data_IF_499915510148
#
_entry.id   IF_499915510148
#
_cell.length_a   1.000
_cell.length_b   1.000
_cell.length_c   1.000
_cell.angle_alpha   90.00
_cell.angle_beta   90.00
_cell.angle_gamma   90.00
#
_symmetry.space_group_name_H-M   'P 1'
#
loop_
_entity.id
_entity.type
_entity.pdbx_description
1 polymer ?
#
# COMPACT_ATOMS: atom_id res chain seq x y z
N UNK A 1 48.74 -21.15 45.60
CA UNK A 1 48.60 -20.98 44.71
C UNK A 1 47.54 -21.71 43.72
N UNK A 2 46.38 -21.13 43.98
CA UNK A 2 44.82 -21.44 42.91
C UNK A 2 44.69 -20.26 41.89
N UNK A 3 44.97 -21.04 40.81
CA UNK A 3 44.54 -19.70 39.56
C UNK A 3 43.26 -20.63 39.20
N UNK A 4 42.17 -19.41 39.50
CA UNK A 4 40.73 -19.53 38.86
C UNK A 4 40.64 -19.09 37.54
N UNK A 5 40.49 -19.59 36.63
CA UNK A 5 40.29 -19.56 35.14
C UNK A 5 38.78 -19.14 35.19
N UNK A 6 38.52 -18.06 35.06
CA UNK A 6 37.13 -17.56 34.67
C UNK A 6 37.12 -17.73 32.90
N UNK A 7 36.27 -18.52 32.55
CA UNK A 7 35.74 -18.86 31.04
C UNK A 7 34.44 -18.05 30.95
N UNK A 8 35.07 -17.02 30.19
CA UNK A 8 33.87 -16.05 29.54
C UNK A 8 33.43 -16.53 28.12
N UNK A 9 31.79 -16.85 28.90
CA UNK A 9 30.86 -17.73 27.46
C UNK A 9 30.37 -16.34 27.09
N UNK A 10 30.94 -16.25 25.83
CA UNK A 10 30.42 -14.81 25.04
C UNK A 10 28.58 -15.81 24.33
N UNK A 11 28.08 -15.36 25.10
CA UNK A 11 26.57 -15.82 24.16
C UNK A 11 26.59 -14.78 22.81
N UNK A 12 27.03 -15.01 21.70
CA UNK A 12 26.58 -14.38 20.54
C UNK A 12 24.74 -14.65 20.24
N UNK A 13 23.91 -13.56 20.12
CA UNK A 13 22.84 -13.29 20.23
C UNK A 13 22.61 -13.06 19.02
N UNK A 14 21.91 -14.23 17.61
CA UNK A 14 21.65 -13.84 16.19
C UNK A 14 20.52 -13.55 16.33
N UNK A 15 21.00 -11.61 15.96
CA UNK A 15 19.54 -11.54 15.85
C UNK A 15 19.37 -11.61 14.28
N UNK A 16 18.26 -12.48 14.17
CA UNK A 16 17.31 -12.95 12.61
C UNK A 16 16.67 -11.80 12.89
N UNK A 17 16.97 -10.92 11.49
CA UNK A 17 16.61 -9.92 10.42
C UNK A 17 15.28 -10.78 10.08
N UNK A 18 14.71 -10.27 10.35
CA UNK A 18 13.20 -11.43 9.61
C UNK A 18 13.01 -9.53 8.57
N UNK A 19 12.66 -10.22 7.35
CA UNK A 19 12.06 -9.17 6.24
C UNK A 19 10.96 -9.54 6.31
N UNK A 20 10.27 -7.62 7.02
CA UNK A 20 9.00 -7.54 7.34
C UNK A 20 8.33 -7.52 5.28
N UNK A 21 7.95 -8.34 5.09
CA UNK A 21 7.07 -8.49 3.67
C UNK A 21 6.33 -7.29 3.80
N UNK A 22 6.67 -5.97 3.61
CA UNK A 22 6.00 -4.85 2.72
C UNK A 22 5.30 -4.88 1.59
N UNK A 23 4.17 -5.13 1.19
CA UNK A 23 2.96 -5.25 0.19
C UNK A 23 3.88 -3.77 -0.48
N UNK A 24 4.82 -3.65 -1.94
CA UNK A 24 4.82 -2.57 -2.30
C UNK A 24 3.97 -1.87 -3.04
N UNK A 25 3.28 -0.86 -2.92
CA UNK A 25 2.38 -0.23 -3.80
C UNK A 25 2.16 -1.02 -5.48
N UNK A 26 3.40 -1.34 -6.05
CA UNK A 26 3.17 -1.99 -7.08
C UNK A 26 2.58 -2.77 -7.20
N UNK A 27 2.45 -4.12 -5.80
CA UNK A 27 1.92 -5.28 -5.70
C UNK A 27 0.40 -5.39 -5.69
N UNK A 28 0.49 -4.03 -4.93
CA UNK A 28 -0.98 -3.99 -4.84
C UNK A 28 -1.82 -3.04 -6.01
N UNK A 29 -0.54 -2.59 -7.00
CA UNK A 29 -1.46 -1.78 -8.09
C UNK A 29 -2.26 -3.16 -9.37
N UNK A 30 -0.74 -4.26 -9.07
CA UNK A 30 -1.33 -5.52 -9.88
C UNK A 30 -2.32 -6.56 -9.45
N UNK A 31 -3.13 -6.21 -8.45
CA UNK A 31 -4.04 -6.91 -8.08
C UNK A 31 -5.41 -6.18 -8.24
N UNK A 32 -6.53 -7.30 -8.50
CA UNK A 32 -8.19 -6.48 -8.65
C UNK A 32 -8.35 -5.72 -7.27
N UNK A 33 -8.71 -5.04 -7.58
CA UNK A 33 -9.41 -4.39 -6.08
C UNK A 33 -10.79 -4.65 -5.43
N UNK A 34 -11.49 -5.08 -4.74
CA UNK A 34 -12.66 -6.28 -4.28
C UNK A 34 -13.54 -5.00 -5.06
N UNK A 35 -13.68 -3.60 -4.93
CA UNK A 35 -14.88 -2.19 -5.10
C UNK A 35 -14.26 -1.33 -5.97
N UNK A 36 -13.34 -1.96 -6.68
CA UNK A 36 -12.89 -0.86 -8.36
C UNK A 36 -12.17 0.26 -8.01
N UNK A 37 -11.70 0.88 -6.50
CA UNK A 37 -10.68 1.81 -5.61
C UNK A 37 -9.42 1.49 -5.91
N UNK A 38 -8.97 2.36 -5.36
CA UNK A 38 -6.77 2.12 -5.28
C UNK A 38 -6.86 1.27 -3.99
N UNK A 39 -6.16 0.13 -4.26
CA UNK A 39 -5.55 -0.24 -2.47
C UNK A 39 -4.40 0.45 -2.47
N UNK A 40 -3.73 0.29 -0.73
CA UNK A 40 -2.65 0.68 -0.28
C UNK A 40 -2.51 0.11 0.39
N UNK A 41 -1.35 -0.45 1.01
CA UNK A 41 -1.04 -0.46 2.70
C UNK A 41 -0.50 0.64 3.51
N UNK A 42 -1.34 0.44 4.68
CA UNK A 42 -1.18 1.69 5.63
C UNK A 42 -1.18 0.95 7.00
N UNK A 43 0.16 0.70 7.51
CA UNK A 43 0.67 -0.24 8.72
C UNK A 43 -0.07 -1.66 8.91
N UNK A 44 -0.73 -1.75 9.60
CA UNK A 44 -1.65 -3.26 9.82
C UNK A 44 -2.83 -3.49 8.87
N UNK A 45 -2.57 -2.05 8.12
CA UNK A 45 -4.46 -2.33 6.86
C UNK A 45 -4.00 -2.37 5.23
N UNK A 46 -4.87 -2.69 4.19
CA UNK A 46 -5.36 -2.36 3.29
C UNK A 46 -6.60 -1.71 3.37
N UNK A 47 -5.61 -0.19 2.51
CA UNK A 47 -7.43 0.56 2.59
C UNK A 47 -7.52 0.50 1.20
N UNK A 48 -8.44 0.63 0.46
CA UNK A 48 -8.69 0.79 -0.62
C UNK A 48 -10.15 2.24 -0.69
N UNK A 49 -9.52 2.90 -1.53
CA UNK A 49 -10.07 4.68 -1.89
C UNK A 49 -10.70 4.36 -2.97
N UNK A 50 -12.13 4.37 -3.20
CA UNK A 50 -12.84 5.03 -4.49
C UNK A 50 -13.27 6.45 -4.01
N UNK A 51 -12.55 7.21 -4.89
CA UNK A 51 -12.41 8.34 -4.95
C UNK A 51 -13.49 8.99 -6.61
N UNK A 52 -14.46 9.43 -6.40
CA UNK A 52 -15.65 10.59 -7.17
C UNK A 52 -15.55 12.21 -7.28
N UNK A 53 -15.50 12.92 -8.16
CA UNK A 53 -15.81 14.50 -7.73
C UNK A 53 -16.74 14.44 -6.37
N UNK A 54 -16.42 15.11 -5.40
CA UNK A 54 -17.07 15.26 -4.36
C UNK A 54 -17.38 14.53 -3.78
N UNK A 55 -17.02 13.06 -3.71
CA UNK A 55 -17.16 11.77 -2.41
C UNK A 55 -15.69 11.21 -2.40
N UNK A 56 -15.63 10.39 -1.25
CA UNK A 56 -14.76 9.66 -1.09
C UNK A 56 -15.24 8.53 -0.17
N UNK A 57 -14.92 7.24 -0.73
CA UNK A 57 -15.39 6.27 -0.09
C UNK A 57 -14.35 5.15 0.69
N UNK A 58 -13.96 4.91 1.70
CA UNK A 58 -12.20 4.32 1.82
C UNK A 58 -13.17 2.86 2.84
N UNK A 59 -12.74 1.64 2.42
CA UNK A 59 -12.79 0.16 2.95
C UNK A 59 -11.08 -0.17 3.67
N UNK A 60 -11.39 -0.53 4.41
CA UNK A 60 -10.39 -0.85 5.44
C UNK A 60 -10.64 -2.49 5.66
N UNK A 61 -8.97 -3.26 5.14
CA UNK A 61 -9.46 -4.56 5.87
C UNK A 61 -7.65 -4.98 6.26
N UNK A 62 -7.68 -5.80 6.78
CA UNK A 62 -6.56 -6.68 7.43
C UNK A 62 -5.63 -6.77 5.93
N UNK A 63 -4.04 -7.46 6.44
CA UNK A 63 -3.29 -8.38 5.46
C UNK A 63 -3.57 -9.67 4.77
N UNK A 64 -5.13 -10.22 5.49
CA UNK A 64 -5.94 -11.35 4.63
C UNK A 64 -6.85 -11.00 4.30
N UNK A 65 -7.65 -9.44 4.26
CA UNK A 65 -8.53 -9.26 3.05
C UNK A 65 -9.69 -9.27 4.04
N UNK A 66 -9.73 -9.58 5.33
CA UNK A 66 -10.69 -9.51 6.52
C UNK A 66 -11.21 -8.28 6.45
N UNK A 67 -12.69 -7.73 6.54
CA UNK A 67 -12.79 -6.54 6.51
C UNK A 67 -12.92 -5.88 8.32
N UNK A 68 -12.03 -4.65 8.77
CA UNK A 68 -11.75 -4.40 10.15
C UNK A 68 -13.04 -3.63 10.65
N UNK A 69 -13.80 -3.42 11.42
CA UNK A 69 -14.70 -2.77 11.87
C UNK A 69 -14.22 -1.15 12.54
N UNK A 70 -14.70 -0.70 11.80
CA UNK A 70 -14.30 1.06 11.83
C UNK A 70 -15.01 1.89 12.77
N UNK A 71 -15.99 1.23 13.83
CA UNK A 71 -16.83 2.03 14.73
C UNK A 71 -16.15 2.66 15.71
N UNK A 72 -16.68 3.89 15.54
CA UNK A 72 -15.63 4.96 16.60
C UNK A 72 -14.28 5.35 16.11
N UNK A 73 -14.45 4.84 15.39
CA UNK A 73 -12.47 5.37 14.34
C UNK A 73 -13.07 6.46 13.83
N UNK A 74 -12.09 7.10 13.43
CA UNK A 74 -12.00 8.69 12.57
C UNK A 74 -10.99 8.24 11.72
N UNK A 75 -11.37 9.21 10.18
CA UNK A 75 -10.66 9.13 9.02
C UNK A 75 -10.52 11.04 8.67
N UNK A 76 -9.16 11.28 7.61
CA UNK A 76 -9.28 12.62 6.93
C UNK A 76 -8.75 12.16 5.85
N UNK A 77 -8.90 12.84 4.89
CA UNK A 77 -8.20 13.05 3.78
C UNK A 77 -7.61 14.34 2.86
N UNK A 78 -6.59 14.59 2.45
CA UNK A 78 -5.69 15.67 2.45
C UNK A 78 -5.98 15.65 0.59
N UNK A 79 -6.39 16.02 0.20
CA UNK A 79 -6.76 16.07 -1.32
C UNK A 79 -5.97 17.19 -1.50
N UNK A 80 -4.81 17.43 -3.06
CA UNK A 80 -4.30 18.01 -3.60
C UNK A 80 -4.86 17.92 -5.02
N UNK A 81 -5.67 18.93 -5.69
CA UNK A 81 -5.97 18.82 -6.78
C UNK A 81 -5.00 18.80 -8.24
N UNK A 82 -3.89 19.60 -7.95
CA UNK A 82 -2.81 20.41 -8.93
C UNK A 82 -2.08 20.21 -8.16
N UNK A 83 -0.80 20.45 -9.54
CA UNK A 83 0.94 21.02 -8.73
C UNK A 83 0.84 22.54 -8.26
N UNK A 84 -0.46 23.79 -8.37
CA UNK A 84 -0.26 24.70 -7.36
C UNK A 84 -0.40 24.76 -6.46
N UNK A 85 -1.09 23.26 -5.84
CA UNK A 85 -0.73 23.17 -4.00
C UNK A 85 -2.06 23.53 -3.11
N UNK A 86 -3.70 23.41 -4.04
CA UNK A 86 -4.68 24.08 -3.44
C UNK A 86 -5.28 22.70 -2.67
N UNK A 87 -4.68 22.64 -1.09
CA UNK A 87 -5.23 21.06 -0.37
C UNK A 87 -6.47 21.52 0.01
N UNK A 88 -7.18 20.62 0.08
CA UNK A 88 -8.81 20.85 0.86
C UNK A 88 -8.74 19.17 1.47
N UNK A 89 -9.45 19.56 3.09
CA UNK A 89 -9.07 18.25 3.82
C UNK A 89 -10.27 17.81 4.15
N UNK A 90 -10.87 17.04 3.61
CA UNK A 90 -11.99 16.35 4.12
C UNK A 90 -11.76 15.44 5.31
N UNK A 91 -12.85 14.95 6.13
CA UNK A 91 -13.40 14.27 7.24
C UNK A 91 -13.91 13.09 6.80
N UNK A 92 -13.24 12.19 7.01
CA UNK A 92 -13.78 10.50 7.10
C UNK A 92 -14.61 10.40 8.40
N UNK A 93 -15.58 10.14 7.85
CA UNK A 93 -16.74 9.31 8.97
C UNK A 93 -17.31 8.16 8.82
N UNK A 94 -16.78 7.16 9.65
CA UNK A 94 -18.00 5.49 9.24
C UNK A 94 -19.33 5.70 9.27
N UNK A 95 -19.40 4.69 8.42
CA UNK A 95 -20.71 4.77 7.82
C UNK A 95 -21.22 3.22 8.49
N UNK A 96 -22.31 3.39 8.08
CA UNK A 96 -23.38 1.93 8.51
C UNK A 96 -23.08 0.68 7.72
N UNK A 97 -22.12 0.85 6.35
CA UNK A 97 -21.77 0.20 5.75
C UNK A 97 -20.60 -0.51 5.69
N UNK A 98 -20.09 -0.08 7.16
CA UNK A 98 -18.58 -0.07 8.18
C UNK A 98 -17.40 0.05 6.49
N UNK A 99 -17.86 1.85 5.97
CA UNK A 99 -16.60 2.19 5.48
C UNK A 99 -16.67 3.18 5.73
N UNK A 100 -15.26 4.48 5.83
CA UNK A 100 -15.16 5.62 6.01
C UNK A 100 -15.86 6.27 4.35
N UNK A 101 -16.64 7.23 4.72
CA UNK A 101 -17.35 8.44 4.04
C UNK A 101 -16.48 9.53 4.43
N UNK A 102 -16.39 10.50 2.73
CA UNK A 102 -16.21 12.65 2.97
C UNK A 102 -16.80 12.36 1.74
N UNK A 103 -17.29 13.72 2.16
CA UNK A 103 -18.05 14.69 1.41
C UNK A 103 -17.08 16.00 1.17
N UNK A 104 -16.75 17.01 -0.01
CA UNK A 104 -16.66 17.99 -0.11
C UNK A 104 -16.74 18.51 -1.52
N UNK A 105 -15.91 19.83 -1.41
CA UNK A 105 -15.93 20.77 -3.18
C UNK A 105 -14.42 20.25 -3.70
N UNK A 106 -14.44 19.19 -4.15
CA UNK A 106 -12.98 18.85 -5.30
C UNK A 106 -13.25 18.21 -6.21
N UNK A 107 -12.59 17.74 -7.21
CA UNK A 107 -12.71 17.10 -8.38
C UNK A 107 -11.24 16.12 -8.46
N UNK A 108 -11.49 15.53 -8.71
CA UNK A 108 -10.71 14.26 -9.10
C UNK A 108 -9.74 14.30 -10.36
N UNK A 109 -8.91 14.57 -10.58
CA UNK A 109 -7.86 15.08 -11.97
C UNK A 109 -6.54 13.82 -11.73
N UNK A 110 -6.12 13.44 -13.19
CA UNK A 110 -4.95 12.63 -13.60
C UNK A 110 -3.96 13.42 -12.39
N UNK A 111 -4.10 14.43 -12.02
CA UNK A 111 -2.45 15.25 -10.89
C UNK A 111 -2.88 14.70 -9.91
N UNK A 112 -4.66 14.73 -9.48
CA UNK A 112 -5.00 14.52 -7.90
C UNK A 112 -3.96 13.43 -7.39
N UNK A 113 -3.50 13.87 -6.29
CA UNK A 113 -2.70 13.24 -5.02
C UNK A 113 -4.09 13.42 -3.99
N UNK A 114 -4.22 12.22 -3.29
CA UNK A 114 -4.76 12.08 -2.23
C UNK A 114 -4.17 11.43 -0.55
N UNK A 115 -3.85 11.93 0.62
CA UNK A 115 -3.11 11.31 1.69
C UNK A 115 -3.92 11.06 2.60
N UNK A 116 -4.26 10.03 2.54
CA UNK A 116 -5.93 9.43 3.76
C UNK A 116 -5.07 9.01 5.32
N UNK A 117 -5.58 9.44 6.32
CA UNK A 117 -5.14 8.89 7.64
C UNK A 117 -6.24 8.40 8.06
N UNK A 118 -5.98 7.40 8.65
CA UNK A 118 -7.03 6.48 9.78
C UNK A 118 -6.70 6.22 11.12
N UNK A 119 -7.33 6.33 12.11
CA UNK A 119 -7.21 6.05 13.45
C UNK A 119 -8.24 5.29 14.31
N UNK A 120 -8.10 3.97 14.16
CA UNK A 120 -9.28 3.30 14.49
C UNK A 120 -8.78 3.47 16.40
N UNK A 121 -9.67 3.05 17.16
CA UNK A 121 -9.99 3.18 18.89
C UNK A 121 -8.78 2.36 18.90
N UNK A 122 -8.14 2.86 19.98
CA UNK A 122 -7.41 2.51 20.86
C UNK A 122 -5.61 2.07 20.04
N UNK A 123 -5.72 2.53 18.66
CA UNK A 123 -4.78 2.06 18.04
C UNK A 123 -3.66 3.69 17.81
N UNK A 124 -3.27 3.64 16.76
CA UNK A 124 -2.13 4.58 16.17
C UNK A 124 -2.72 4.85 14.62
N UNK A 125 -2.53 5.75 14.62
CA UNK A 125 -2.91 6.28 12.97
C UNK A 125 -2.22 6.01 11.99
N UNK A 126 -2.75 5.43 11.22
CA UNK A 126 -1.86 5.31 9.60
C UNK A 126 -2.83 5.83 8.49
N UNK A 127 -1.38 5.91 7.12
CA UNK A 127 -1.59 6.67 6.27
C UNK A 127 -1.25 6.44 5.29
N UNK A 128 -1.98 6.76 4.01
CA UNK A 128 -0.97 6.23 3.04
C UNK A 128 -1.69 6.97 1.77
N UNK A 129 -0.97 6.93 0.79
CA UNK A 129 -0.84 7.77 -0.45
C UNK A 129 -1.67 7.45 -1.62
N UNK A 130 -2.60 8.45 -2.43
CA UNK A 130 -3.75 7.94 -3.71
C UNK A 130 -2.96 8.36 -4.44
N UNK A 131 -3.12 7.77 -6.15
CA UNK A 131 -3.41 8.54 -6.93
C UNK A 131 -4.39 8.40 -7.89
N UNK A 132 -5.71 8.69 -7.97
CA UNK A 132 -7.06 7.56 -8.27
C UNK A 132 -6.72 7.50 -9.87
N UNK A 133 -6.92 8.58 -10.19
CA UNK A 133 -6.60 8.04 -12.27
C UNK A 133 -5.36 8.33 -12.99
N UNK A 134 -4.06 7.92 -12.28
CA UNK A 134 -2.98 7.83 -12.58
C UNK A 134 -2.92 6.04 -12.87
N UNK A 135 -2.37 6.10 -14.12
CA UNK A 135 -2.23 4.92 -15.03
C UNK A 135 -1.44 4.01 -14.16
N UNK A 136 -1.76 2.31 -13.49
CA UNK A 136 -1.30 1.71 -12.84
C UNK A 136 0.00 1.30 -13.45
N UNK A 137 1.09 1.23 -13.34
CA UNK A 137 1.81 0.96 -13.63
C UNK A 137 2.53 -1.25 -13.89
N UNK A 138 1.47 -1.32 -14.46
CA UNK A 138 2.01 -3.16 -14.98
C UNK A 138 3.24 -3.48 -15.08
N UNK A 139 4.18 -3.71 -14.43
CA UNK A 139 5.48 -3.90 -15.37
C UNK A 139 5.47 -5.23 -15.82
N UNK A 140 5.66 -4.74 -17.44
CA UNK A 140 5.68 -5.89 -18.45
C UNK A 140 6.57 -6.98 -18.21
N UNK A 141 6.40 -8.26 -17.97
CA UNK A 141 7.31 -9.00 -17.37
C UNK A 141 8.45 -9.01 -18.59
N UNK A 142 9.36 -8.80 -18.66
CA UNK A 142 10.50 -9.09 -19.41
C UNK A 142 10.65 -10.58 -19.97
N UNK A 143 9.88 -10.55 -21.46
CA UNK A 143 10.45 -11.65 -22.15
C UNK A 143 11.69 -11.99 -22.15
N UNK A 144 12.78 -12.50 -21.64
CA UNK A 144 13.82 -13.20 -22.43
C UNK A 144 13.51 -13.95 -23.35
N UNK A 145 13.77 -13.11 -24.78
CA UNK A 145 14.26 -13.64 -26.34
C UNK A 145 15.47 -14.84 -25.62
N UNK A 146 15.08 -16.19 -25.60
CA UNK A 146 16.03 -17.23 -26.16
C UNK A 146 16.19 -16.83 -27.48
N UNK A 147 17.72 -16.76 -27.60
CA UNK A 147 18.40 -16.62 -28.72
C UNK A 147 18.55 -18.22 -28.77
N UNK A 148 17.83 -18.48 -29.63
CA UNK A 148 19.11 -19.98 -30.04
C UNK A 148 19.30 -19.89 -31.41
N UNK A 149 20.68 -20.00 -31.23
CA UNK A 149 21.27 -19.88 -32.62
C UNK A 149 21.93 -20.92 -32.76
N UNK A 150 21.06 -21.75 -33.65
CA UNK A 150 21.58 -22.80 -34.16
C UNK A 150 21.98 -22.58 -35.31
N UNK A 151 22.94 -22.71 -35.26
CA UNK A 151 24.39 -23.06 -35.77
C UNK A 151 24.39 -24.61 -36.45
N UNK A 152 24.24 -24.82 -37.89
CA UNK A 152 23.85 -26.39 -38.58
C UNK A 152 24.80 -25.62 -40.05
N UNK A 153 26.04 -25.82 -39.64
CA UNK A 153 27.09 -26.13 -40.32
C UNK A 153 26.66 -27.52 -41.28
N UNK A 154 26.26 -27.66 -42.51
CA UNK A 154 26.58 -28.72 -43.16
C UNK A 154 27.62 -28.74 -44.77
N UNK A 155 28.87 -28.92 -44.28
CA UNK A 155 29.30 -29.07 -45.26
C UNK A 155 29.06 -30.80 -45.78
N UNK A 156 29.02 -30.97 -47.03
CA UNK A 156 29.28 -32.12 -47.85
C UNK A 156 29.60 -31.73 -49.51
N UNK A 157 30.79 -32.01 -49.99
CA UNK A 157 31.36 -32.32 -51.25
C UNK A 157 30.51 -31.34 -52.76
#
# INVERSE_FOLDING_TARGET
MNASIIAAVFAATLIIFQPAWAHTDESLDAMPSPHGGQVRAAGPYHLELIAKDGELVLHVTDHAWQEIHIDGGEGKANIQQDKAGNRITVKLEPSPQNTFTGNGEFHITPETVIVVFVKMPEQDAYGARFTPLKPKTVRAGRKEAEHHDHDLQHQHH
#
